data_IF_501949989448
#
_entry.id   IF_501949989448
#
_cell.length_a   1.000
_cell.length_b   1.000
_cell.length_c   1.000
_cell.angle_alpha   90.00
_cell.angle_beta   90.00
_cell.angle_gamma   90.00
#
_symmetry.space_group_name_H-M   'P 1'
#
loop_
_entity.id
_entity.type
_entity.pdbx_description
1 polymer ?
#
# COMPACT_ATOMS: atom_id res chain seq x y z
N UNK A 1 -0.54 16.13 11.98
CA UNK A 1 -0.40 14.66 11.86
C UNK A 1 -0.86 14.25 13.16
N UNK A 2 -2.51 13.49 13.39
CA UNK A 2 -2.44 12.53 14.34
C UNK A 2 -1.83 11.16 14.00
N UNK A 3 -1.72 10.74 15.21
CA UNK A 3 -1.17 9.33 15.60
C UNK A 3 0.35 8.75 14.58
N UNK A 4 0.80 9.68 14.29
CA UNK A 4 2.03 9.48 13.32
C UNK A 4 3.02 9.06 14.88
N UNK A 5 3.62 8.32 14.42
CA UNK A 5 4.96 7.55 15.72
C UNK A 5 6.34 7.04 14.50
N UNK A 6 7.11 7.30 15.37
CA UNK A 6 8.40 6.98 15.03
C UNK A 6 8.66 5.69 14.82
N UNK A 7 7.46 4.56 15.22
CA UNK A 7 7.98 3.19 14.22
C UNK A 7 7.16 3.19 13.12
N UNK A 8 6.73 3.90 12.41
CA UNK A 8 5.80 4.28 11.45
C UNK A 8 7.01 4.74 10.11
N UNK A 9 7.15 3.46 9.32
CA UNK A 9 8.23 4.02 7.96
C UNK A 9 6.86 4.21 7.18
N UNK A 10 6.94 5.33 6.30
CA UNK A 10 6.04 5.35 5.02
C UNK A 10 6.97 4.46 3.52
N UNK A 11 6.66 3.72 3.01
CA UNK A 11 7.23 3.42 1.55
C UNK A 11 6.80 3.28 0.32
N UNK A 12 5.38 3.87 0.51
CA UNK A 12 4.58 4.46 -0.81
C UNK A 12 3.91 5.46 -0.78
N UNK A 13 3.86 6.56 -1.50
CA UNK A 13 2.53 7.85 -1.48
C UNK A 13 1.56 7.84 -2.46
N UNK A 14 0.56 8.18 -2.45
CA UNK A 14 0.09 8.56 -3.67
C UNK A 14 -0.17 10.14 -4.22
N UNK A 15 -0.30 10.66 -4.63
CA UNK A 15 -0.16 11.76 -5.37
C UNK A 15 -1.55 13.59 -4.29
N UNK A 16 -2.55 13.03 -3.73
CA UNK A 16 -2.94 13.40 -2.36
C UNK A 16 -2.17 13.30 -1.22
N UNK A 17 -1.04 12.52 -0.93
CA UNK A 17 -0.47 12.77 0.45
C UNK A 17 -1.02 11.57 0.82
N UNK A 18 -1.60 10.88 0.59
CA UNK A 18 -1.86 9.07 1.44
C UNK A 18 -0.93 8.63 1.23
N UNK A 19 -0.58 7.68 2.19
CA UNK A 19 0.70 6.87 2.38
C UNK A 19 0.57 5.66 2.59
N UNK A 20 1.17 4.58 2.17
CA UNK A 20 1.22 2.74 3.04
C UNK A 20 2.51 3.02 4.07
N UNK A 21 1.97 2.72 5.08
CA UNK A 21 2.92 2.69 6.01
C UNK A 21 3.11 1.14 6.74
N UNK A 22 4.82 0.74 6.93
CA UNK A 22 5.06 -0.19 7.87
C UNK A 22 5.01 0.16 9.16
N UNK A 23 4.74 -0.86 10.17
CA UNK A 23 4.70 -0.37 11.54
C UNK A 23 5.88 -1.43 12.17
N UNK A 24 6.87 -0.51 12.07
CA UNK A 24 7.90 -1.77 12.88
C UNK A 24 7.52 -1.87 14.59
N UNK A 25 6.84 -1.52 15.40
CA UNK A 25 6.60 -2.27 16.23
C UNK A 25 5.29 -3.08 16.27
N UNK A 26 4.72 -3.07 14.72
CA UNK A 26 3.91 -4.41 14.57
C UNK A 26 4.05 -5.45 14.12
N UNK A 27 5.14 -5.81 14.21
CA UNK A 27 6.19 -6.70 13.27
C UNK A 27 6.55 -6.76 11.23
N UNK A 28 6.28 -5.43 11.44
CA UNK A 28 5.81 -4.25 10.03
C UNK A 28 5.25 -4.86 9.49
N UNK A 29 3.47 -4.65 10.11
CA UNK A 29 2.40 -4.99 9.15
C UNK A 29 2.09 -3.34 8.38
N UNK A 30 1.38 -3.81 7.63
CA UNK A 30 1.09 -2.65 6.76
C UNK A 30 -0.13 -1.75 6.64
N UNK A 31 -0.29 -0.93 7.21
CA UNK A 31 -0.95 0.01 7.07
C UNK A 31 -1.20 1.77 6.30
N UNK A 32 -2.62 1.70 5.89
CA UNK A 32 -3.26 2.90 5.10
C UNK A 32 -2.65 4.33 6.07
N UNK A 33 -2.01 5.05 5.52
CA UNK A 33 -2.00 6.54 6.25
C UNK A 33 -2.71 7.38 5.81
N UNK A 34 -3.79 8.41 6.24
CA UNK A 34 -4.10 9.75 5.68
C UNK A 34 -4.29 10.80 6.90
N UNK A 35 -4.83 11.49 6.18
CA UNK A 35 -4.94 12.77 7.27
C UNK A 35 -5.96 12.70 8.61
N UNK A 36 -6.52 11.57 8.75
CA UNK A 36 -7.39 10.86 9.86
C UNK A 36 -5.97 10.08 10.41
N UNK A 37 -5.06 9.51 10.16
CA UNK A 37 -3.86 8.93 10.89
C UNK A 37 -4.02 7.69 10.51
N UNK A 38 -3.30 6.50 11.42
CA UNK A 38 -3.11 5.55 10.97
C UNK A 38 -4.67 4.44 11.02
N UNK A 39 -5.11 3.92 9.93
CA UNK A 39 -6.52 3.35 9.75
C UNK A 39 -6.07 2.24 10.71
N UNK A 40 -6.99 1.59 11.10
CA UNK A 40 -7.76 1.11 12.29
C UNK A 40 -7.45 -0.49 12.09
N UNK A 41 -7.37 -0.86 10.96
CA UNK A 41 -7.08 -1.99 10.32
C UNK A 41 -5.39 -2.56 9.28
N UNK A 42 -4.95 -3.66 9.54
CA UNK A 42 -3.72 -3.36 9.15
C UNK A 42 -4.12 -4.26 7.49
N UNK A 43 -3.04 -3.91 6.34
CA UNK A 43 -3.61 -4.85 5.51
C UNK A 43 -2.46 -5.62 5.14
N UNK A 44 -1.92 -6.16 5.69
CA UNK A 44 -1.04 -7.45 6.09
C UNK A 44 -0.41 -7.33 7.50
N UNK A 45 -0.38 -7.95 7.90
CA UNK A 45 0.30 -8.83 8.90
C UNK A 45 1.85 -8.58 8.75
N UNK A 46 2.38 -8.50 8.14
CA UNK A 46 4.14 -7.91 7.47
C UNK A 46 4.39 -7.70 6.17
N UNK A 47 5.33 -6.88 5.82
CA UNK A 47 5.87 -6.35 4.50
C UNK A 47 6.15 -6.95 3.65
N UNK A 48 6.08 -8.20 4.00
CA UNK A 48 6.74 -9.13 2.64
C UNK A 48 5.67 -9.47 2.49
N UNK A 49 4.38 -9.86 3.52
CA UNK A 49 3.23 -10.59 2.67
C UNK A 49 2.38 -9.54 2.02
N UNK A 50 2.39 -8.26 2.47
CA UNK A 50 1.55 -7.62 1.52
C UNK A 50 2.11 -7.23 0.11
N UNK A 51 3.73 -7.55 0.14
CA UNK A 51 4.24 -7.34 -1.41
C UNK A 51 4.13 -8.66 -2.26
N UNK A 52 4.09 -9.57 -1.48
CA UNK A 52 3.54 -10.89 -2.52
C UNK A 52 2.22 -10.82 -3.11
N UNK A 53 1.69 -10.12 -2.23
CA UNK A 53 0.05 -10.12 -2.33
C UNK A 53 -0.49 -9.25 -3.77
N UNK A 54 0.58 -7.65 -3.36
CA UNK A 54 0.65 -7.22 -5.09
C UNK A 54 1.18 -7.60 -5.60
N UNK A 55 2.44 -8.25 -5.95
CA UNK A 55 2.84 -8.87 -6.73
C UNK A 55 2.53 -9.91 -7.68
N UNK A 56 1.45 -10.63 -6.60
CA UNK A 56 0.62 -11.92 -7.33
C UNK A 56 -0.81 -10.95 -7.85
N UNK A 57 -1.24 -9.81 -7.21
CA UNK A 57 -2.30 -9.38 -8.10
C UNK A 57 -1.79 -8.39 -9.86
N UNK A 58 -0.54 -7.97 -9.52
CA UNK A 58 -0.10 -7.30 -11.10
C UNK A 58 -0.09 -8.77 -11.83
N UNK A 59 0.49 -9.94 -11.47
CA UNK A 59 0.85 -10.90 -12.36
C UNK A 59 -0.55 -11.91 -12.70
N UNK A 60 -1.73 -11.17 -11.76
CA UNK A 60 -2.98 -12.05 -12.29
C UNK A 60 -3.69 -12.11 -13.70
N UNK A 61 -3.22 -11.05 -14.51
CA UNK A 61 -3.38 -11.06 -16.00
C UNK A 61 -4.56 -10.28 -15.88
N UNK A 62 -4.98 -9.34 -14.75
CA UNK A 62 -5.79 -8.24 -14.71
C UNK A 62 -5.49 -6.69 -14.74
N UNK A 63 -4.24 -6.60 -15.09
CA UNK A 63 -3.28 -5.25 -15.67
C UNK A 63 -2.82 -5.36 -16.79
N UNK A 64 -2.59 -4.48 -17.15
CA UNK A 64 -1.90 -4.26 -18.72
C UNK A 64 -0.95 -2.51 -17.97
N UNK A 65 -0.45 -2.68 -18.66
CA UNK A 65 0.32 -1.83 -18.69
C UNK A 65 0.37 -0.58 -19.97
N UNK A 66 0.18 0.60 -19.93
CA UNK A 66 0.46 1.57 -20.91
C UNK A 66 0.97 2.53 -20.71
N UNK A 67 1.69 2.78 -22.12
CA UNK A 67 2.91 3.78 -21.96
C UNK A 67 2.12 5.25 -22.22
N UNK A 68 3.27 6.26 -21.63
CA UNK A 68 2.36 7.14 -21.34
C UNK A 68 1.49 7.47 -20.28
N UNK A 69 0.98 6.59 -19.62
CA UNK A 69 -0.23 6.23 -19.00
C UNK A 69 0.38 5.25 -17.73
N UNK A 70 0.80 3.95 -17.69
CA UNK A 70 1.05 3.69 -16.42
C UNK A 70 0.53 2.29 -16.36
N UNK A 71 0.17 1.84 -15.24
CA UNK A 71 -0.63 0.43 -15.26
C UNK A 71 -1.82 0.56 -14.50
N UNK A 72 -2.62 -0.29 -15.82
CA UNK A 72 -4.35 0.13 -15.63
C UNK A 72 -5.02 -1.24 -15.46
N UNK A 73 -6.43 -1.38 -15.26
CA UNK A 73 -6.87 -2.51 -15.03
C UNK A 73 -7.20 -2.63 -16.07
N UNK A 74 -7.62 -4.21 -15.89
CA UNK A 74 -8.13 -4.54 -17.31
C UNK A 74 -10.02 -4.48 -17.53
N UNK A 75 -10.54 -4.31 -18.38
CA UNK A 75 -11.71 -3.72 -18.24
C UNK A 75 -12.36 -5.55 -18.42
N UNK A 76 -13.42 -5.82 -17.78
CA UNK A 76 -13.51 -7.23 -18.50
C UNK A 76 -14.78 -7.14 -19.73
N UNK A 77 -14.31 -7.53 -20.97
CA UNK A 77 -15.57 -7.84 -21.57
C UNK A 77 -16.11 -8.85 -21.19
#
# INVERSE_FOLDING_TARGET
>A
MKDWASTLIPFATNVDGGALVTDTGARNAVFEFSDDGKGGRSLAPTLLEYLEKYRNRLLSGHFDFVEDVGLVERSRK
#
